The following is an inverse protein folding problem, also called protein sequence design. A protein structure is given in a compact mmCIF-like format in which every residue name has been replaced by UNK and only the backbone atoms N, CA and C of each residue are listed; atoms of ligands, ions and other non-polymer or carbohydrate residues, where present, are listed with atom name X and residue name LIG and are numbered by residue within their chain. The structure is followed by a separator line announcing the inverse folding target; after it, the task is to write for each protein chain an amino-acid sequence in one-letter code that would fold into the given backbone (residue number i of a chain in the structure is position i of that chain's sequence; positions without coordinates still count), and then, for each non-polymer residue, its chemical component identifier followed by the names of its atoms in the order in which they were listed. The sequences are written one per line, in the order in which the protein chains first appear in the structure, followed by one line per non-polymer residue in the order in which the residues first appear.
data_IF_977990356471
#
_entry.id   IF_977990356471
#
_cell.length_a   1.000
_cell.length_b   1.000
_cell.length_c   1.000
_cell.angle_alpha   90.00
_cell.angle_beta   90.00
_cell.angle_gamma   90.00
#
_symmetry.space_group_name_H-M   'P 1'
#
loop_
_entity.id
_entity.type
_entity.pdbx_description
1 polymer ?
#
# COMPACT_ATOMS: atom_id res chain seq x y z
N UNK A 1 59.78 49.33 -25.42
CA UNK A 1 58.78 49.94 -25.39
C UNK A 1 58.35 48.72 -23.75
N UNK A 2 59.07 49.06 -22.46
CA UNK A 2 58.70 48.30 -21.51
C UNK A 2 57.05 49.01 -21.27
N UNK A 3 56.29 47.38 -20.38
CA UNK A 3 55.19 47.73 -19.51
C UNK A 3 55.00 46.33 -19.02
N UNK A 4 55.24 46.17 -18.00
CA UNK A 4 54.73 46.21 -16.07
C UNK A 4 53.15 45.60 -16.09
N UNK A 5 53.06 44.22 -15.12
CA UNK A 5 52.38 44.86 -14.31
C UNK A 5 50.53 44.03 -14.86
N UNK A 6 49.73 43.24 -13.92
CA UNK A 6 49.67 42.98 -12.79
C UNK A 6 49.08 41.67 -12.89
N UNK A 7 49.31 41.09 -11.54
CA UNK A 7 48.43 39.47 -11.52
C UNK A 7 47.61 39.96 -10.23
N UNK A 8 46.61 39.64 -10.84
CA UNK A 8 45.20 39.43 -9.99
C UNK A 8 44.82 38.26 -9.40
N UNK A 9 45.26 37.51 -8.17
CA UNK A 9 45.04 36.39 -7.42
C UNK A 9 43.52 36.63 -6.88
N UNK A 10 42.84 36.22 -7.44
CA UNK A 10 41.15 35.93 -7.02
C UNK A 10 41.00 35.25 -5.82
N UNK A 11 41.30 35.40 -4.85
CA UNK A 11 40.88 34.21 -3.75
C UNK A 11 39.67 34.26 -3.43
N UNK A 12 38.73 33.10 -2.61
CA UNK A 12 37.65 32.98 -2.45
C UNK A 12 36.10 33.39 -2.60
N UNK A 13 35.59 31.99 -2.71
CA UNK A 13 34.43 31.65 -1.97
C UNK A 13 33.83 30.71 -2.43
N UNK A 14 34.41 29.68 -1.94
CA UNK A 14 33.50 28.29 -1.84
C UNK A 14 32.45 28.19 -0.41
N UNK A 15 31.28 28.45 -1.14
CA UNK A 15 30.00 28.52 -0.30
C UNK A 15 30.37 26.77 -0.15
N UNK A 16 30.79 26.65 1.34
CA UNK A 16 30.45 25.59 2.37
C UNK A 16 29.07 25.47 2.71
N UNK A 17 28.19 25.17 1.94
CA UNK A 17 26.87 24.92 2.30
C UNK A 17 27.14 23.43 3.32
N UNK A 18 27.10 24.05 4.53
CA UNK A 18 26.96 23.01 5.57
C UNK A 18 25.63 22.13 5.45
N UNK A 19 25.62 20.54 5.05
CA UNK A 19 24.69 20.17 5.00
C UNK A 19 23.64 20.06 6.15
N UNK A 20 22.15 20.96 6.09
CA UNK A 20 21.19 21.15 6.91
C UNK A 20 21.68 19.45 7.23
N UNK A 21 21.38 19.71 9.12
CA UNK A 21 21.25 18.66 9.84
C UNK A 21 20.51 17.91 9.90
N UNK A 22 20.61 16.55 9.01
CA UNK A 22 19.23 15.32 9.40
C UNK A 22 18.14 15.81 10.54
N UNK A 23 16.85 16.51 9.53
CA UNK A 23 15.61 16.46 10.81
C UNK A 23 15.71 15.05 11.46
N UNK A 24 14.68 15.44 12.49
CA UNK A 24 14.36 14.20 13.33
C UNK A 24 13.82 12.47 12.36
N UNK A 25 13.97 11.53 12.40
CA UNK A 25 13.72 10.34 11.63
C UNK A 25 12.19 10.56 11.25
N UNK A 26 11.39 9.92 10.23
CA UNK A 26 10.05 9.97 10.37
C UNK A 26 9.53 8.98 11.42
N UNK A 27 8.12 9.47 12.07
CA UNK A 27 8.02 8.16 13.07
C UNK A 27 7.50 6.64 11.79
N UNK A 28 7.73 5.98 13.08
CA UNK A 28 7.91 4.15 12.41
C UNK A 28 6.46 4.21 11.58
N UNK A 29 6.21 3.37 11.00
CA UNK A 29 4.66 2.89 9.66
C UNK A 29 4.30 2.11 10.82
N UNK A 30 2.76 2.88 11.08
CA UNK A 30 1.81 1.90 12.58
C UNK A 30 1.48 0.67 11.39
N UNK A 31 2.00 -0.69 11.05
CA UNK A 31 1.63 -1.56 10.67
C UNK A 31 1.10 -2.53 11.62
N UNK A 32 0.06 -2.72 11.38
CA UNK A 32 -1.41 -4.14 12.18
C UNK A 32 -1.01 -5.42 11.53
N UNK A 33 -0.47 -6.29 12.42
CA UNK A 33 -0.51 -7.76 11.95
C UNK A 33 -1.40 -8.78 12.20
N UNK A 34 -1.87 -9.85 11.50
CA UNK A 34 -2.94 -10.62 11.67
C UNK A 34 -2.52 -12.00 11.19
N UNK A 35 -3.22 -13.43 11.78
CA UNK A 35 -2.69 -14.27 11.50
C UNK A 35 -1.10 -15.06 12.02
N UNK A 36 -0.30 -15.66 11.50
CA UNK A 36 1.03 -16.21 11.78
C UNK A 36 1.84 -15.25 11.49
N UNK A 37 1.58 -14.04 12.37
CA UNK A 37 2.70 -12.71 12.05
C UNK A 37 4.17 -12.58 11.81
N UNK A 38 4.81 -13.81 11.94
CA UNK A 38 6.41 -13.71 11.66
C UNK A 38 6.42 -14.88 10.39
N UNK A 39 5.40 -15.64 10.04
CA UNK A 39 5.61 -16.35 9.10
C UNK A 39 6.18 -15.94 7.71
N UNK A 40 6.08 -14.52 7.65
CA UNK A 40 6.30 -14.11 6.00
C UNK A 40 6.96 -13.21 6.53
N UNK A 41 7.64 -12.63 7.08
CA UNK A 41 8.37 -11.46 7.70
C UNK A 41 8.36 -10.20 8.09
N UNK A 42 8.40 -9.19 7.37
CA UNK A 42 8.30 -7.75 8.24
C UNK A 42 6.94 -7.47 7.18
N UNK A 43 6.66 -7.62 5.74
CA UNK A 43 5.33 -7.70 5.44
C UNK A 43 5.42 -6.53 5.14
N UNK A 44 4.43 -5.32 5.26
CA UNK A 44 4.33 -4.30 5.17
C UNK A 44 5.67 -3.22 5.52
N UNK A 45 6.86 -3.05 4.88
CA UNK A 45 7.54 -1.67 5.13
C UNK A 45 7.44 -0.25 5.59
N UNK A 46 7.06 0.32 3.98
CA UNK A 46 6.53 1.62 3.63
C UNK A 46 5.77 1.78 2.88
N UNK A 47 4.77 3.18 3.05
CA UNK A 47 2.94 3.00 2.14
C UNK A 47 3.64 4.40 1.70
N UNK A 48 3.48 4.70 0.50
CA UNK A 48 2.46 5.83 -0.12
C UNK A 48 1.37 5.68 -0.86
N UNK A 49 0.75 6.90 -1.22
CA UNK A 49 -0.55 6.73 -1.83
C UNK A 49 -0.38 5.70 -2.52
N UNK A 50 0.12 5.58 -3.70
CA UNK A 50 0.04 4.11 -4.84
C UNK A 50 0.84 3.24 -4.83
N UNK A 51 1.82 3.37 -3.84
CA UNK A 51 2.26 1.89 -3.59
C UNK A 51 2.74 1.25 -2.73
N UNK A 52 3.22 0.23 -2.45
CA UNK A 52 3.61 0.00 -0.88
C UNK A 52 5.11 -0.55 -1.00
N UNK A 53 5.84 -0.65 -0.07
CA UNK A 53 7.14 -1.53 0.41
C UNK A 53 6.90 -2.73 0.78
N UNK A 54 7.12 -3.44 0.19
CA UNK A 54 6.54 -5.54 0.88
C UNK A 54 8.34 -5.97 1.36
N UNK A 55 8.37 -6.58 2.33
CA UNK A 55 9.19 -7.32 2.21
C UNK A 55 8.95 -8.76 3.15
N UNK A 56 8.89 -9.45 2.23
CA UNK A 56 8.61 -10.98 2.47
C UNK A 56 10.33 -11.85 3.13
N UNK A 57 10.07 -12.74 4.22
CA UNK A 57 11.32 -13.21 4.34
C UNK A 57 11.28 -14.81 3.48
N UNK A 58 10.86 -15.06 2.64
CA UNK A 58 10.78 -16.24 2.26
C UNK A 58 9.41 -15.90 1.03
N UNK A 59 9.77 -17.06 -0.11
CA UNK A 59 8.42 -16.87 -0.96
C UNK A 59 7.02 -17.21 -0.64
N UNK A 60 6.10 -16.69 -1.26
CA UNK A 60 4.76 -16.86 -0.82
C UNK A 60 4.12 -15.80 -1.75
N UNK A 61 2.48 -16.42 -2.11
CA UNK A 61 1.07 -15.46 -2.37
C UNK A 61 0.78 -14.47 -1.56
N UNK A 62 0.88 -13.21 -2.51
CA UNK A 62 0.55 -12.26 -2.15
C UNK A 62 -1.24 -11.82 -2.45
N UNK A 63 -2.01 -11.28 -1.95
CA UNK A 63 -2.95 -10.55 -2.72
C UNK A 63 -2.73 -8.69 -1.38
N UNK A 64 -2.62 -7.93 -2.20
CA UNK A 64 -2.98 -6.70 -2.11
C UNK A 64 -4.40 -6.30 -2.03
N UNK A 65 -4.58 -5.34 -1.14
CA UNK A 65 -5.96 -4.35 -1.35
C UNK A 65 -5.88 -3.10 -0.95
N UNK A 66 -6.52 -2.31 -2.01
CA UNK A 66 -7.00 -0.95 -1.31
C UNK A 66 -8.16 -0.72 -0.55
N UNK A 67 -8.38 -0.17 0.55
CA UNK A 67 -9.61 0.21 1.05
C UNK A 67 -9.50 1.38 1.02
N UNK A 68 -10.63 2.15 0.37
CA UNK A 68 -10.92 3.68 0.48
C UNK A 68 -11.39 4.27 1.97
N UNK A 69 -11.23 5.22 2.09
CA UNK A 69 -12.28 5.96 3.09
C UNK A 69 -14.02 5.72 3.01
N UNK A 70 -14.30 5.97 1.91
CA UNK A 70 -15.25 5.52 1.83
C UNK A 70 -16.44 4.06 1.94
N UNK A 71 -15.31 3.16 1.77
CA UNK A 71 -15.38 1.65 2.01
C UNK A 71 -15.15 1.09 0.71
N UNK A 72 -14.65 1.87 -0.43
CA UNK A 72 -14.70 0.85 -1.85
C UNK A 72 -13.36 0.02 -1.68
N UNK A 73 -13.38 -1.05 -2.42
CA UNK A 73 -12.65 -1.91 -1.80
C UNK A 73 -11.54 -2.52 -3.61
N UNK A 74 -10.74 -1.93 -3.58
CA UNK A 74 -9.63 -2.01 -4.52
C UNK A 74 -8.55 -3.24 -4.58
N UNK A 75 -8.88 -4.62 -5.37
CA UNK A 75 -8.14 -5.58 -5.19
C UNK A 75 -6.72 -4.74 -6.12
N UNK A 76 -5.65 -5.37 -6.05
CA UNK A 76 -4.19 -5.06 -6.79
C UNK A 76 -3.37 -6.26 -6.46
N UNK A 77 -3.22 -6.99 -7.95
CA UNK A 77 -2.18 -8.30 -8.05
C UNK A 77 -1.05 -7.83 -8.71
N UNK A 78 -0.29 -8.43 -8.00
CA UNK A 78 1.52 -7.57 -8.33
C UNK A 78 2.13 -8.18 -10.09
N UNK A 79 1.52 -8.67 -10.47
CA UNK A 79 2.10 -9.24 -11.78
C UNK A 79 0.72 -9.03 -13.28
N UNK A 80 0.79 -8.11 -14.11
CA UNK A 80 0.07 -7.73 -15.16
C UNK A 80 -0.42 -9.32 -15.99
N UNK A 81 -1.18 -9.28 -16.05
CA UNK A 81 -2.11 -10.41 -17.42
C UNK A 81 -1.58 -11.88 -16.32
N UNK A 82 -0.89 -12.32 -15.43
CA UNK A 82 -0.73 -13.92 -14.95
C UNK A 82 -1.52 -13.75 -13.62
N UNK A 83 -1.96 -15.32 -13.40
CA UNK A 83 -2.69 -15.59 -12.57
C UNK A 83 -2.02 -15.64 -11.34
N UNK A 84 -0.63 -16.07 -11.50
CA UNK A 84 0.46 -15.97 -10.67
C UNK A 84 0.36 -14.25 -9.40
N UNK A 85 0.04 -14.61 -8.61
CA UNK A 85 0.05 -14.18 -7.03
C UNK A 85 1.87 -14.06 -6.61
N UNK A 86 2.50 -15.18 -6.65
CA UNK A 86 3.36 -15.19 -6.31
C UNK A 86 4.69 -14.20 -6.38
N UNK A 87 5.18 -13.98 -5.04
CA UNK A 87 6.43 -13.10 -4.72
C UNK A 87 7.68 -13.94 -4.15
N UNK A 88 8.93 -13.53 -4.83
CA UNK A 88 9.74 -14.20 -3.89
C UNK A 88 10.18 -13.60 -2.61
N UNK A 89 11.58 -14.40 -2.24
CA UNK A 89 12.27 -13.94 -0.96
C UNK A 89 12.35 -12.33 -1.12
N UNK A 90 12.31 -11.36 -0.19
CA UNK A 90 12.94 -10.09 -0.59
C UNK A 90 12.33 -9.02 -0.65
N UNK A 91 12.88 -7.84 -1.16
CA UNK A 91 11.75 -6.51 -1.14
C UNK A 91 10.99 -5.68 -2.37
N UNK A 92 9.98 -5.70 -1.99
CA UNK A 92 9.22 -5.87 -3.45
C UNK A 92 8.41 -4.14 -3.53
N UNK A 93 8.86 -3.38 -4.71
CA UNK A 93 7.20 -2.46 -4.70
C UNK A 93 6.40 -2.84 -5.59
N UNK A 94 5.04 -2.57 -4.99
CA UNK A 94 3.63 -3.10 -5.80
C UNK A 94 2.97 -1.33 -5.75
N UNK A 95 2.22 -1.41 -6.47
CA UNK A 95 1.78 0.34 -6.62
C UNK A 95 0.90 0.32 -7.92
N UNK A 96 -0.51 0.46 -7.70
CA UNK A 96 -1.48 0.93 -8.40
C UNK A 96 -1.37 1.53 -10.24
N UNK A 97 -1.80 0.39 -11.55
CA UNK A 97 -1.68 0.43 -12.28
C UNK A 97 -1.91 1.96 -12.94
N UNK A 98 -1.24 2.45 -13.93
CA UNK A 98 -1.43 3.83 -14.99
C UNK A 98 -1.15 5.11 -14.26
N UNK A 99 -0.91 4.65 -12.76
CA UNK A 99 -0.21 6.10 -12.21
C UNK A 99 1.62 4.95 -11.62
N UNK A 100 2.61 6.07 -12.74
CA UNK A 100 3.90 5.71 -12.01
C UNK A 100 3.96 5.53 -10.62
N UNK A 101 4.01 4.67 -10.37
CA UNK A 101 4.57 4.91 -8.45
C UNK A 101 5.96 5.64 -8.74
N UNK A 102 5.31 6.51 -7.55
CA UNK A 102 6.20 7.68 -7.89
C UNK A 102 7.21 7.37 -6.48
N UNK A 103 7.67 6.38 -6.65
CA UNK A 103 8.56 5.72 -5.23
C UNK A 103 9.55 6.72 -4.65
N UNK A 104 9.97 7.70 -4.03
CA UNK A 104 10.31 8.82 -2.95
C UNK A 104 11.65 7.94 -2.44
N UNK A 105 11.25 6.58 -2.16
CA UNK A 105 12.69 5.88 -1.17
C UNK A 105 13.67 5.17 -1.95
N UNK A 106 14.67 4.71 -1.27
CA UNK A 106 15.37 3.37 -2.20
C UNK A 106 14.95 2.36 -2.62
N UNK A 107 15.37 2.43 -3.53
CA UNK A 107 14.74 1.39 -4.89
C UNK A 107 15.11 -0.18 -4.68
N UNK A 108 14.51 -0.73 -4.74
CA UNK A 108 15.33 -2.54 -4.04
C UNK A 108 15.97 -2.73 -5.49
N UNK A 109 16.96 -3.74 -4.87
CA UNK A 109 17.40 -4.56 -6.07
C UNK A 109 16.63 -5.43 -7.01
N UNK A 110 15.50 -5.76 -5.97
CA UNK A 110 14.87 -6.96 -6.53
C UNK A 110 13.12 -5.97 -7.36
N UNK A 111 12.91 -7.00 -8.11
CA UNK A 111 11.70 -5.97 -8.94
C UNK A 111 10.87 -5.24 -8.40
N UNK A 112 10.58 -4.59 -9.42
CA UNK A 112 9.58 -3.60 -9.39
C UNK A 112 7.98 -4.24 -10.12
N UNK A 113 6.99 -4.08 -9.29
CA UNK A 113 5.82 -5.04 -10.15
C UNK A 113 5.13 -3.71 -10.16
N UNK A 114 4.47 -3.19 -11.10
CA UNK A 114 3.19 -2.41 -11.72
C UNK A 114 1.92 -3.28 -11.45
N UNK A 115 1.36 -3.27 -10.44
CA UNK A 115 0.00 -4.04 -10.70
C UNK A 115 -1.29 -3.75 -11.28
N UNK A 116 -1.86 -5.27 -11.59
CA UNK A 116 -3.00 -4.83 -12.38
C UNK A 116 -3.91 -4.34 -11.39
N UNK A 117 -4.53 -3.13 -11.24
CA UNK A 117 -5.77 -2.57 -10.57
C UNK A 117 -7.34 -3.55 -11.41
N UNK A 118 -8.18 -4.34 -10.51
CA UNK A 118 -8.93 -4.64 -11.37
C UNK A 118 -10.22 -4.27 -10.49
N UNK A 119 -11.36 -2.83 -11.23
CA UNK A 119 -12.07 -2.13 -10.93
C UNK A 119 -12.58 -2.41 -9.95
N UNK A 120 -12.96 -1.84 -8.90
CA UNK A 120 -13.87 -1.77 -8.02
C UNK A 120 -15.14 -1.23 -8.39
N UNK A 121 -15.07 -0.34 -9.36
CA UNK A 121 -16.46 -0.04 -10.22
C UNK A 121 -17.59 -1.06 -10.78
N UNK A 122 -16.66 -1.75 -11.52
CA UNK A 122 -17.79 -3.55 -11.62
C UNK A 122 -18.82 -3.94 -10.04
N UNK A 123 -17.78 -3.47 -9.01
CA UNK A 123 -18.03 -4.35 -8.03
C UNK A 123 -19.51 -3.51 -7.16
N UNK A 124 -18.79 -1.73 -7.40
CA UNK A 124 -19.79 -0.80 -6.81
C UNK A 124 -21.23 -0.50 -7.46
N UNK A 125 -21.29 -0.73 -8.75
CA UNK A 125 -22.35 -1.44 -9.65
C UNK A 125 -23.56 -2.20 -9.32
N UNK A 126 -22.86 -3.23 -8.30
CA UNK A 126 -23.99 -4.00 -8.05
C UNK A 126 -24.21 -3.91 -6.69
N UNK A 127 -23.58 -2.51 -5.91
CA UNK A 127 -23.92 -2.60 -4.73
C UNK A 127 -24.64 -1.21 -4.25
N UNK A 128 -25.21 -0.69 -5.58
CA UNK A 128 -25.84 0.64 -5.38
C UNK A 128 -27.07 0.67 -5.39
N UNK A 129 -27.80 -1.14 -4.85
CA UNK A 129 -28.70 -1.12 -4.69
C UNK A 129 -29.45 -1.61 -3.58
N UNK A 130 -28.71 -1.39 -2.74
CA UNK A 130 -28.78 -1.45 -1.22
C UNK A 130 -27.90 -0.60 -0.25
N UNK A 131 -29.21 0.85 -0.24
CA UNK A 131 -28.74 1.49 0.66
C UNK A 131 -30.41 2.05 0.97
N UNK A 132 -30.81 1.89 2.06
CA UNK A 132 -32.49 2.81 2.80
C UNK A 132 -31.12 3.89 3.46
N UNK A 133 -31.57 4.86 3.03
CA UNK A 133 -31.00 6.25 3.69
C UNK A 133 -31.70 6.08 5.04
N UNK A 134 -31.11 6.08 6.30
CA UNK A 134 -31.62 6.23 7.56
C UNK A 134 -32.18 7.70 7.59
N UNK A 135 -33.11 8.26 7.81
CA UNK A 135 -33.44 9.79 8.08
C UNK A 135 -33.03 9.07 9.36
N UNK A 136 -32.33 9.91 9.84
CA UNK A 136 -31.82 10.41 11.38
C UNK A 136 -30.83 11.82 11.15
N UNK A 137 -31.21 12.70 11.24
CA UNK A 137 -30.71 14.12 11.87
C UNK A 137 -29.21 13.68 13.02
N UNK A 138 -28.12 13.99 12.17
CA UNK A 138 -27.32 14.22 12.90
C UNK A 138 -26.19 15.20 12.21
N UNK A 139 -25.88 16.19 12.66
CA UNK A 139 -24.65 17.35 12.80
C UNK A 139 -23.53 17.32 11.72
N UNK A 140 -23.36 18.64 10.94
CA UNK A 140 -22.07 18.71 10.12
C UNK A 140 -20.97 19.25 10.68
N UNK A 141 -20.57 18.26 11.71
CA UNK A 141 -19.34 18.15 11.86
C UNK A 141 -18.38 17.48 11.15
N UNK A 142 -17.49 17.45 10.12
CA UNK A 142 -16.60 17.03 9.69
C UNK A 142 -16.67 15.83 9.59
N UNK A 143 -16.87 15.46 8.03
CA UNK A 143 -16.52 14.06 7.35
C UNK A 143 -14.92 13.88 7.64
N UNK A 144 -14.43 13.46 8.62
CA UNK A 144 -12.99 13.24 8.96
C UNK A 144 -12.82 12.22 7.47
N UNK A 145 -11.89 12.78 7.02
CA UNK A 145 -11.31 12.16 5.26
C UNK A 145 -10.99 11.16 5.83
N UNK A 146 -12.16 10.20 5.27
CA UNK A 146 -11.25 8.88 6.02
C UNK A 146 -10.06 8.03 5.37
N UNK A 147 -9.09 7.70 5.86
CA UNK A 147 -7.93 7.90 5.60
C UNK A 147 -7.80 6.30 4.83
N UNK A 148 -7.34 6.39 3.45
CA UNK A 148 -7.46 5.06 3.01
C UNK A 148 -6.53 3.99 3.38
N UNK A 149 -6.69 2.89 2.88
CA UNK A 149 -5.80 2.04 4.13
C UNK A 149 -5.10 0.59 2.72
N UNK A 150 -3.83 0.33 3.16
CA UNK A 150 -3.67 -1.45 2.09
C UNK A 150 -3.79 -2.29 3.39
N UNK A 151 -3.68 -2.79 2.41
CA UNK A 151 -4.15 -4.77 3.62
C UNK A 151 -3.56 -5.79 2.30
N UNK A 152 -2.23 -6.47 2.96
CA UNK A 152 -1.43 -7.24 2.41
C UNK A 152 -1.82 -8.22 2.85
N UNK A 153 -2.52 -9.51 2.44
CA UNK A 153 -2.42 -10.29 2.68
C UNK A 153 -1.20 -11.77 2.62
N UNK A 154 -0.63 -12.21 2.41
CA UNK A 154 0.26 -13.59 2.50
C UNK A 154 0.09 -14.89 2.83
N UNK A 155 0.25 -15.97 2.31
CA UNK A 155 -0.19 -17.05 2.08
C UNK A 155 0.83 -18.22 1.42
N UNK A 156 1.04 -19.67 1.31
CA UNK A 156 1.10 -20.30 1.11
C UNK A 156 0.86 -21.28 -0.36
N UNK A 157 -0.17 -20.57 -0.25
CA UNK A 157 -1.54 -20.92 -1.46
C UNK A 157 -2.08 -19.81 -2.37
N UNK A 158 -1.54 -20.23 -3.37
CA UNK A 158 -2.32 -19.40 -4.72
C UNK A 158 -3.53 -18.63 -4.49
N UNK A 159 -3.88 -17.49 -4.96
CA UNK A 159 -5.12 -17.27 -4.94
C UNK A 159 -5.65 -16.39 -6.37
N UNK A 160 -6.29 -17.83 -6.99
CA UNK A 160 -6.96 -16.10 -8.37
C UNK A 160 -7.60 -15.06 -8.25
N UNK A 161 -7.31 -14.22 -9.48
CA UNK A 161 -7.82 -13.26 -9.44
C UNK A 161 -9.48 -12.76 -9.09
N UNK A 162 -10.02 -14.45 -9.92
CA UNK A 162 -11.18 -14.40 -10.14
C UNK A 162 -11.84 -14.97 -8.68
N UNK A 163 -11.28 -15.72 -7.75
CA UNK A 163 -11.40 -16.10 -6.61
C UNK A 163 -11.69 -14.78 -5.52
N UNK A 164 -10.34 -13.76 -5.73
CA UNK A 164 -10.25 -12.68 -4.68
C UNK A 164 -11.76 -12.08 -5.27
N UNK A 165 -12.36 -11.93 -6.16
CA UNK A 165 -13.28 -10.83 -6.68
C UNK A 165 -14.32 -11.69 -6.04
N UNK A 166 -14.80 -12.69 -6.00
CA UNK A 166 -16.18 -13.45 -6.17
C UNK A 166 -15.76 -13.32 -4.42
N UNK A 167 -14.77 -13.82 -3.81
CA UNK A 167 -15.27 -13.56 -2.11
C UNK A 167 -15.36 -12.26 -1.66
N UNK A 168 -14.91 -11.08 -2.36
CA UNK A 168 -14.71 -9.44 -1.92
C UNK A 168 -16.58 -9.12 -2.30
N UNK A 169 -16.55 -9.78 -3.77
CA UNK A 169 -18.05 -9.42 -4.02
C UNK A 169 -19.23 -9.79 -2.87
N UNK A 170 -18.89 -11.34 -2.41
CA UNK A 170 -20.14 -11.99 -1.34
C UNK A 170 -19.81 -11.31 -0.45
N UNK A 171 -19.07 -10.77 0.35
CA UNK A 171 -19.02 -10.28 1.53
C UNK A 171 -19.76 -9.08 1.81
N UNK A 172 -20.64 -9.08 3.44
CA UNK A 172 -21.29 -8.40 4.10
C UNK A 172 -20.48 -6.44 3.85
N UNK A 173 -21.15 -5.38 3.76
CA UNK A 173 -20.06 -4.10 3.55
C UNK A 173 -20.46 -3.64 4.79
N UNK A 174 -21.38 -3.90 5.60
CA UNK A 174 -21.50 -3.44 7.38
C UNK A 174 -20.93 -4.00 8.25
N UNK A 175 -19.81 -2.76 8.62
CA UNK A 175 -18.66 -2.74 9.41
C UNK A 175 -19.10 -1.66 9.96
N UNK A 176 -18.55 -1.91 11.42
CA UNK A 176 -18.75 -0.93 12.57
C UNK A 176 -17.33 -0.02 12.79
N UNK A 177 -16.31 -0.13 11.84
CA UNK A 177 -15.19 0.51 11.79
C UNK A 177 -14.10 0.28 10.80
N UNK A 178 -13.51 0.75 9.77
CA UNK A 178 -12.25 0.54 8.83
C UNK A 178 -11.43 -0.67 9.61
N UNK A 179 -11.10 -1.01 11.00
CA UNK A 179 -10.58 -1.79 11.87
C UNK A 179 -11.53 -3.11 11.00
N UNK A 180 -12.61 -3.11 11.53
CA UNK A 180 -13.14 -4.34 11.37
C UNK A 180 -13.65 -5.00 10.16
N UNK A 181 -13.63 -4.31 9.37
CA UNK A 181 -13.48 -4.36 7.65
C UNK A 181 -12.27 -4.92 7.26
N UNK A 182 -11.12 -4.23 7.37
CA UNK A 182 -9.59 -4.88 7.17
C UNK A 182 -9.79 -6.21 8.08
N UNK A 183 -10.28 -6.08 9.16
CA UNK A 183 -9.97 -7.76 9.81
C UNK A 183 -10.95 -8.99 8.99
N UNK A 184 -12.28 -8.50 8.71
CA UNK A 184 -13.19 -9.43 7.87
C UNK A 184 -12.27 -9.81 6.64
N UNK A 185 -11.73 -8.67 5.91
CA UNK A 185 -11.73 -9.19 4.19
C UNK A 185 -10.34 -9.59 4.72
N UNK A 186 -9.42 -9.59 5.00
CA UNK A 186 -8.40 -10.61 5.49
C UNK A 186 -8.54 -11.70 6.01
N UNK A 187 -9.84 -11.87 6.82
CA UNK A 187 -10.37 -13.37 7.15
C UNK A 187 -11.00 -14.10 5.83
N UNK A 188 -11.81 -13.22 4.98
CA UNK A 188 -12.68 -13.44 3.90
C UNK A 188 -11.41 -14.15 2.83
N UNK A 189 -10.57 -13.71 2.57
CA UNK A 189 -9.58 -14.14 1.75
C UNK A 189 -8.46 -15.08 1.86
N UNK A 190 -8.64 -15.69 3.22
CA UNK A 190 -8.01 -16.59 4.09
C UNK A 190 -8.49 -17.66 4.90
N UNK A 191 -9.99 -17.39 4.92
CA UNK A 191 -10.51 -18.71 5.59
C UNK A 191 -10.83 -19.94 5.26
N UNK A 192 -10.39 -21.03 5.25
CA UNK A 192 -10.32 -22.33 5.01
C UNK A 192 -9.90 -22.63 3.80
N UNK A 193 -8.35 -22.13 3.05
CA UNK A 193 -7.98 -21.74 2.22
C UNK A 193 -6.65 -21.92 2.72
N UNK A 194 -6.09 -21.80 3.55
CA UNK A 194 -4.82 -22.24 4.18
C UNK A 194 -4.80 -22.17 6.02
N UNK A 195 -4.03 -22.64 6.45
CA UNK A 195 -3.55 -23.04 8.10
C UNK A 195 -2.16 -21.93 8.27
N UNK A 196 -1.62 -21.24 7.20
CA UNK A 196 -0.42 -20.55 6.99
C UNK A 196 -0.43 -19.27 6.51
N UNK A 197 -1.08 -18.18 6.96
CA UNK A 197 -1.10 -16.83 6.37
C UNK A 197 -1.05 -15.58 7.37
N UNK A 198 -0.56 -14.52 7.12
CA UNK A 198 -0.08 -13.11 7.63
C UNK A 198 -0.94 -12.45 6.51
N UNK A 199 -1.32 -11.29 7.31
CA UNK A 199 -1.64 -10.15 6.79
C UNK A 199 -1.17 -8.95 7.35
N UNK A 200 -1.55 -7.82 7.04
CA UNK A 200 -0.74 -6.85 6.84
C UNK A 200 -1.62 -5.30 6.94
N UNK A 201 -1.72 -4.48 7.64
CA UNK A 201 -2.79 -3.26 7.05
C UNK A 201 -2.07 -2.05 7.66
N UNK A 202 -2.09 -1.32 6.65
CA UNK A 202 -1.56 0.24 7.30
C UNK A 202 -2.24 1.20 6.85
N UNK A 203 -2.37 2.54 6.97
CA UNK A 203 -3.16 4.05 7.03
C UNK A 203 -2.35 4.52 5.53
N UNK A 204 -2.73 5.09 4.43
CA UNK A 204 -1.88 5.60 3.70
C UNK A 204 -2.06 6.84 4.23
N UNK A 205 -0.46 7.14 4.10
CA UNK A 205 -0.15 8.62 5.07
C UNK A 205 0.05 9.76 4.17
N UNK A 206 -1.34 10.91 4.11
CA UNK A 206 -1.04 11.70 3.94
C UNK A 206 0.32 12.69 3.89
N UNK A 207 0.46 13.25 2.98
CA UNK A 207 1.79 14.43 3.05
C UNK A 207 1.50 15.16 4.02
#
# INVERSE_FOLDING_TARGET
MTLLSLLAFSLASAHSQSPAAPGPPPPPLAVTRLGSKDAYGAGIVAVQDDAILVELSRAAHVILVRVDGDGSIQPVFPTPGDTSNALPAGRHIVGIVGLQPNWSGPVPAAPSYEPVVRSADALARQGRTARPSATGDDDPLARRAAVAHWLLVVADVSTSAEDVETLLSSMSRDFSSMKAELEAVAQALTKRRTHLWSAFYAPVRTP
#
